data_IF_875871333798
#
_entry.id   IF_875871333798
#
_cell.length_a   1.000
_cell.length_b   1.000
_cell.length_c   1.000
_cell.angle_alpha   90.00
_cell.angle_beta   90.00
_cell.angle_gamma   90.00
#
_symmetry.space_group_name_H-M   'P 1'
#
loop_
_entity.id
_entity.type
_entity.pdbx_description
1 polymer ?
#
# COMPACT_ATOMS: atom_id res chain seq x y z
N UNK A 1 -3.79 9.92 1.42
CA UNK A 1 -4.20 7.74 1.27
C UNK A 1 -5.47 7.28 0.71
N UNK A 2 -5.11 7.55 -0.84
CA UNK A 2 -6.43 7.23 -1.05
C UNK A 2 -6.76 6.20 -2.10
N UNK A 3 -7.64 4.99 -2.43
CA UNK A 3 -8.02 4.16 -2.39
C UNK A 3 -6.74 3.63 -3.81
N UNK A 4 -6.07 2.51 -4.22
CA UNK A 4 -4.99 2.15 -4.77
C UNK A 4 -4.16 2.73 -4.61
N UNK A 5 -3.61 3.83 -3.45
CA UNK A 5 -2.07 4.37 -3.33
C UNK A 5 -1.13 3.24 -2.47
N UNK A 6 -0.30 3.42 -3.17
CA UNK A 6 0.87 2.63 -2.05
C UNK A 6 1.44 3.54 -1.28
N UNK A 7 2.09 3.83 0.13
CA UNK A 7 2.82 4.75 1.09
C UNK A 7 3.67 3.66 2.12
N UNK A 8 5.10 3.90 2.22
CA UNK A 8 5.83 3.76 3.33
C UNK A 8 5.48 3.22 4.75
N UNK A 9 5.53 1.85 5.31
CA UNK A 9 5.33 1.56 6.65
C UNK A 9 6.43 2.10 7.34
N UNK A 10 6.20 2.49 8.78
CA UNK A 10 7.13 2.88 9.53
C UNK A 10 6.93 2.30 10.90
N UNK A 11 7.96 2.75 11.65
CA UNK A 11 7.78 2.59 12.95
C UNK A 11 7.38 3.67 13.58
N UNK A 12 7.54 3.93 15.51
CA UNK A 12 6.51 5.29 15.77
C UNK A 12 7.97 6.46 15.44
N UNK A 13 8.66 5.98 15.00
CA UNK A 13 9.82 7.20 13.89
C UNK A 13 9.55 7.37 12.92
N UNK A 14 9.11 8.75 12.94
CA UNK A 14 8.56 9.32 11.02
C UNK A 14 9.75 8.83 10.29
N UNK A 15 11.18 9.15 10.16
CA UNK A 15 12.37 8.58 9.60
C UNK A 15 12.89 7.31 9.53
N UNK A 16 11.54 6.11 10.13
CA UNK A 16 12.64 5.24 9.95
C UNK A 16 11.47 3.79 8.92
N UNK A 17 11.20 4.23 7.93
CA UNK A 17 10.68 3.52 7.03
C UNK A 17 12.06 2.89 6.01
N UNK A 18 11.63 1.70 5.92
CA UNK A 18 12.63 0.75 5.29
C UNK A 18 12.17 0.12 3.72
N UNK A 19 11.89 -1.51 4.15
CA UNK A 19 11.63 -1.95 2.82
C UNK A 19 10.00 -2.23 2.55
N UNK A 20 9.19 -2.28 3.68
CA UNK A 20 7.86 -2.39 3.69
C UNK A 20 6.75 -1.12 3.65
N UNK A 21 5.84 -1.36 3.05
CA UNK A 21 5.16 -0.75 2.44
C UNK A 21 3.56 -1.56 2.24
N UNK A 22 2.27 -0.57 2.31
CA UNK A 22 1.16 -1.34 2.20
C UNK A 22 0.03 -0.49 1.03
N UNK A 23 -0.78 -0.83 0.39
CA UNK A 23 -1.96 -0.51 -0.37
C UNK A 23 -2.91 -0.27 0.33
N UNK A 24 -3.43 0.88 -0.15
CA UNK A 24 -4.81 1.61 0.26
C UNK A 24 -5.69 0.84 -0.23
N UNK A 25 -6.90 -0.03 0.50
CA UNK A 25 -8.40 -0.46 0.01
C UNK A 25 -9.07 0.86 -0.13
N UNK A 26 -9.10 1.84 1.23
CA UNK A 26 -10.39 2.17 0.93
C UNK A 26 -10.26 4.07 1.77
N UNK A 27 -10.54 5.19 1.24
CA UNK A 27 -9.55 6.40 1.94
C UNK A 27 -9.13 6.28 3.51
N UNK A 28 -7.89 6.14 3.44
CA UNK A 28 -7.49 6.27 4.79
C UNK A 28 -7.26 7.62 5.09
N UNK A 29 -7.90 9.18 5.15
CA UNK A 29 -6.91 10.32 5.65
C UNK A 29 -6.24 10.45 6.41
N UNK A 30 -6.76 9.72 7.83
CA UNK A 30 -6.01 9.94 8.87
C UNK A 30 -4.57 9.69 8.71
N UNK A 31 -4.43 9.02 7.64
CA UNK A 31 -3.00 8.78 7.51
C UNK A 31 -1.95 9.97 7.16
N UNK A 32 -2.53 10.86 6.15
CA UNK A 32 -1.93 11.96 5.21
C UNK A 32 -1.51 12.67 6.35
N UNK A 33 -0.61 13.30 5.30
CA UNK A 33 0.20 14.33 6.21
C UNK A 33 -0.81 16.00 6.27
N UNK A 34 -0.92 16.89 7.20
CA UNK A 34 -0.08 16.07 8.56
C UNK A 34 -1.28 15.37 9.38
N UNK A 35 -0.72 13.91 9.94
CA UNK A 35 -1.85 13.51 10.65
C UNK A 35 -1.65 13.71 12.21
N UNK A 36 -2.24 13.20 13.00
CA UNK A 36 -2.14 12.88 14.75
C UNK A 36 -0.86 12.99 14.94
N UNK A 37 -0.56 12.38 14.32
CA UNK A 37 1.89 12.23 14.78
C UNK A 37 2.25 13.25 14.67
N UNK A 38 1.38 14.13 13.04
CA UNK A 38 2.47 15.14 13.08
C UNK A 38 2.76 15.03 11.43
N UNK A 39 3.58 13.55 11.16
CA UNK A 39 4.31 12.98 10.00
C UNK A 39 3.10 12.30 9.06
N UNK A 40 2.61 11.20 9.67
CA UNK A 40 1.62 10.85 8.24
C UNK A 40 2.51 9.57 7.77
N UNK A 41 1.70 9.07 6.77
CA UNK A 41 2.69 7.97 5.90
C UNK A 41 2.93 8.49 4.86
N UNK A 42 4.44 8.38 4.06
CA UNK A 42 4.18 9.02 2.47
C UNK A 42 3.70 8.14 1.52
N UNK A 43 2.75 8.48 0.75
CA UNK A 43 2.46 7.93 -0.77
C UNK A 43 4.02 7.95 -1.71
N UNK A 44 4.47 7.11 -2.06
CA UNK A 44 4.91 6.72 -3.73
C UNK A 44 4.92 6.47 -4.85
N UNK A 45 3.58 5.64 -4.91
CA UNK A 45 2.45 5.07 -6.22
C UNK A 45 1.21 4.94 -5.65
N UNK A 46 0.71 4.28 -6.88
CA UNK A 46 -1.07 3.75 -7.00
C UNK A 46 -0.36 2.90 -8.17
N UNK A 47 -1.55 1.62 -7.96
CA UNK A 47 -1.99 0.83 -8.58
C UNK A 47 -2.54 1.23 -9.90
N UNK A 48 -2.01 1.07 -11.09
CA UNK A 48 -2.50 1.56 -12.37
C UNK A 48 -2.93 0.27 -12.96
N UNK A 49 -3.17 -1.01 -12.57
CA UNK A 49 -3.68 -2.23 -12.85
C UNK A 49 -3.50 -3.70 -11.97
N UNK A 50 -4.64 -4.05 -12.08
CA UNK A 50 -4.68 -5.22 -10.49
C UNK A 50 -5.08 -4.91 -9.90
N UNK A 51 -5.95 -3.84 -9.51
CA UNK A 51 -6.56 -3.52 -8.50
C UNK A 51 -7.73 -4.49 -7.45
N UNK A 52 -8.04 -5.05 -8.54
CA UNK A 52 -8.90 -6.54 -7.73
C UNK A 52 -8.63 -7.47 -7.70
N UNK A 53 -6.93 -7.53 -7.87
CA UNK A 53 -5.92 -8.94 -7.46
C UNK A 53 -5.85 -8.18 -5.88
N UNK A 54 -5.39 -6.61 -5.69
CA UNK A 54 -5.59 -6.14 -4.65
C UNK A 54 -6.22 -5.74 -3.77
N UNK A 55 -7.74 -6.18 -4.08
CA UNK A 55 -9.40 -6.19 -3.27
C UNK A 55 -9.29 -7.74 -2.82
N UNK A 56 -9.03 -8.48 -3.56
CA UNK A 56 -9.15 -10.19 -3.57
C UNK A 56 -7.52 -10.44 -2.02
N UNK A 57 -7.08 -9.99 -2.45
CA UNK A 57 -5.63 -10.30 -1.24
C UNK A 57 -6.44 -10.16 -0.09
N UNK A 58 -6.90 -7.90 0.22
CA UNK A 58 -6.94 -8.08 1.49
C UNK A 58 -8.27 -8.32 1.96
N UNK A 59 -9.12 -9.77 1.58
CA UNK A 59 -10.24 -10.56 1.84
C UNK A 59 -9.85 -12.03 1.82
N UNK A 60 -8.90 -12.26 2.22
CA UNK A 60 -8.39 -13.87 2.67
C UNK A 60 -8.19 -13.93 3.77
N UNK A 61 -8.62 -14.88 3.79
CA UNK A 61 -8.65 -15.75 5.57
C UNK A 61 -7.42 -15.25 6.30
N UNK A 62 -7.70 -14.81 7.59
CA UNK A 62 -6.31 -14.07 8.32
C UNK A 62 -6.30 -15.11 10.00
N UNK A 63 -5.67 -15.13 10.22
CA UNK A 63 -5.50 -15.54 11.88
C UNK A 63 -4.04 -14.66 12.50
N UNK A 64 -3.50 -15.04 13.94
CA UNK A 64 -2.58 -14.64 14.47
C UNK A 64 -1.34 -15.78 14.19
N UNK A 65 0.02 -14.85 14.42
CA UNK A 65 1.08 -15.76 13.98
C UNK A 65 2.03 -15.26 14.85
N UNK A 66 2.83 -15.91 15.93
CA UNK A 66 3.37 -15.16 16.82
C UNK A 66 3.08 -14.14 17.56
N UNK A 67 3.75 -12.78 17.28
CA UNK A 67 3.38 -11.28 18.19
C UNK A 67 2.01 -10.84 16.78
N UNK A 68 2.22 -11.84 15.45
CA UNK A 68 1.82 -10.55 14.46
C UNK A 68 -0.13 -11.18 14.38
N UNK A 69 -0.68 -10.61 14.52
CA UNK A 69 -2.04 -10.36 13.82
C UNK A 69 -2.57 -10.29 12.36
N UNK A 70 -3.55 -10.79 11.82
CA UNK A 70 -3.96 -9.86 10.50
C UNK A 70 -2.88 -11.14 9.39
N UNK A 71 -2.21 -12.29 9.78
CA UNK A 71 -1.48 -13.14 8.90
C UNK A 71 -2.23 -13.65 7.95
N UNK A 72 -1.97 -13.97 6.73
CA UNK A 72 -2.63 -14.82 5.76
C UNK A 72 -2.53 -16.26 6.02
N UNK A 73 -3.64 -16.80 6.58
CA UNK A 73 -4.01 -18.54 6.43
C UNK A 73 -2.83 -19.06 5.26
N UNK A 74 -3.09 -18.74 4.11
CA UNK A 74 -2.41 -19.15 3.26
C UNK A 74 -1.63 -18.26 2.56
N UNK A 75 -0.19 -18.39 2.74
CA UNK A 75 0.62 -17.28 2.68
C UNK A 75 0.56 -16.34 0.99
N UNK A 76 0.22 -15.23 1.04
CA UNK A 76 0.44 -14.03 -0.19
C UNK A 76 1.72 -13.75 -0.37
N UNK A 77 2.50 -14.52 -1.38
CA UNK A 77 3.81 -14.59 -1.78
C UNK A 77 4.15 -13.55 -3.49
N UNK A 78 4.78 -12.48 -2.59
CA UNK A 78 5.59 -12.05 -4.08
C UNK A 78 6.53 -12.74 -4.64
N UNK A 79 6.07 -13.56 -6.11
CA UNK A 79 7.11 -14.44 -6.54
C UNK A 79 8.18 -13.71 -7.13
N UNK A 80 8.07 -12.72 -7.64
CA UNK A 80 8.99 -11.38 -8.51
C UNK A 80 8.12 -10.58 -8.41
N UNK A 81 9.34 -9.45 -8.52
CA UNK A 81 8.91 -7.80 -8.65
C UNK A 81 10.11 -7.45 -10.03
N UNK A 82 9.69 -6.31 -10.82
CA UNK A 82 10.67 -5.99 -12.08
C UNK A 82 9.99 -4.76 -12.20
N UNK A 83 10.97 -3.80 -12.27
CA UNK A 83 11.27 -2.49 -12.90
C UNK A 83 11.01 -2.46 -14.41
N UNK A 84 9.20 -1.94 -14.50
CA UNK A 84 9.05 -1.91 -15.88
C UNK A 84 9.39 -0.60 -16.59
N UNK A 85 10.03 -0.63 -18.15
CA UNK A 85 9.48 0.68 -18.64
C UNK A 85 7.81 1.38 -18.00
N UNK A 86 8.45 2.89 -17.61
CA UNK A 86 7.31 3.54 -17.83
C UNK A 86 6.00 3.24 -18.56
N UNK A 87 5.11 2.68 -18.95
CA UNK A 87 3.48 3.18 -19.71
C UNK A 87 3.90 3.98 -19.68
N UNK A 88 4.15 5.04 -21.06
CA UNK A 88 4.08 6.41 -21.70
C UNK A 88 2.52 7.23 -20.85
N UNK A 89 2.29 8.18 -20.25
CA UNK A 89 1.22 8.70 -19.46
C UNK A 89 0.10 8.82 -20.59
N UNK A 90 -1.01 8.87 -20.11
CA UNK A 90 -1.54 8.23 -21.40
C UNK A 90 -2.21 9.74 -21.40
N UNK A 91 -1.97 10.52 -22.73
CA UNK A 91 -2.74 11.60 -22.21
C UNK A 91 -4.07 12.33 -22.05
N UNK A 92 -3.96 12.76 -20.60
CA UNK A 92 -5.31 13.51 -20.15
C UNK A 92 -5.85 14.56 -21.37
N UNK A 93 -6.70 13.83 -21.54
CA UNK A 93 -7.57 14.81 -22.70
C UNK A 93 -8.45 16.08 -21.80
N UNK A 94 -7.67 17.11 -21.97
CA UNK A 94 -8.35 17.95 -21.23
C UNK A 94 -9.50 18.42 -21.85
N UNK A 95 -10.81 18.45 -21.21
CA UNK A 95 -12.33 19.43 -21.08
C UNK A 95 -12.29 20.86 -20.49
#
# INVERSE_FOLDING_TARGET
NEPGTLAMARTADPHSASAQFFINLVPNTFLDYPSRDGWGYAVFGKVIKGMDVVEKIGKVATGNRGFHQNVPVEPVVIESARVVEAAKPAKKNAK
#
